data_IF_465553289797
#
_entry.id   IF_465553289797
#
_cell.length_a   1.000
_cell.length_b   1.000
_cell.length_c   1.000
_cell.angle_alpha   90.00
_cell.angle_beta   90.00
_cell.angle_gamma   90.00
#
_symmetry.space_group_name_H-M   'P 1'
#
loop_
_entity.id
_entity.type
_entity.pdbx_description
1 polymer ?
#
# COMPACT_ATOMS: atom_id res chain seq x y z
N UNK A 1 -3.59 -35.33 -10.18
CA UNK A 1 -2.73 -34.74 -10.25
C UNK A 1 -1.44 -35.27 -9.59
N UNK A 2 -0.49 -36.09 -9.91
CA UNK A 2 0.71 -37.01 -9.27
C UNK A 2 1.90 -35.80 -8.96
N UNK A 3 1.98 -35.33 -7.91
CA UNK A 3 2.97 -34.99 -7.25
C UNK A 3 3.69 -35.37 -7.48
N UNK A 4 5.16 -35.66 -8.78
CA UNK A 4 6.40 -36.55 -8.10
C UNK A 4 7.06 -36.13 -7.43
N UNK A 5 7.60 -35.04 -8.43
CA UNK A 5 8.84 -34.04 -8.20
C UNK A 5 8.85 -32.64 -7.46
N UNK A 6 9.38 -33.47 -6.11
CA UNK A 6 10.12 -32.26 -4.98
C UNK A 6 11.06 -31.64 -5.22
N UNK A 7 11.74 -30.39 -5.17
CA UNK A 7 12.93 -29.66 -4.84
C UNK A 7 12.71 -28.67 -3.92
N UNK A 8 14.12 -28.39 -3.57
CA UNK A 8 14.80 -27.32 -3.15
C UNK A 8 15.72 -26.75 -3.92
N UNK A 9 15.52 -25.12 -3.46
CA UNK A 9 16.23 -24.09 -4.51
C UNK A 9 16.68 -23.25 -4.12
N UNK A 10 17.42 -22.10 -5.09
CA UNK A 10 17.36 -21.13 -4.80
C UNK A 10 16.77 -19.61 -5.64
N UNK A 11 16.74 -18.86 -4.69
CA UNK A 11 16.02 -17.87 -5.80
C UNK A 11 17.24 -16.89 -6.68
N UNK A 12 17.10 -16.85 -7.61
CA UNK A 12 17.56 -16.05 -8.55
C UNK A 12 17.43 -15.10 -9.39
N UNK A 13 16.30 -14.87 -9.44
CA UNK A 13 15.74 -13.74 -10.19
C UNK A 13 14.26 -13.84 -9.32
N UNK A 14 13.80 -12.30 -9.20
CA UNK A 14 12.37 -11.89 -8.59
C UNK A 14 11.68 -10.81 -9.20
N UNK A 15 12.37 -10.22 -10.80
CA UNK A 15 11.91 -9.09 -11.42
C UNK A 15 11.20 -9.39 -12.31
N UNK A 16 10.04 -10.10 -11.97
CA UNK A 16 8.62 -10.85 -12.81
C UNK A 16 8.64 -9.88 -14.22
N UNK A 17 8.53 -9.72 -15.40
CA UNK A 17 8.43 -9.06 -16.35
C UNK A 17 6.46 -8.88 -16.57
N UNK A 18 5.96 -10.09 -16.12
CA UNK A 18 4.23 -9.76 -15.58
C UNK A 18 3.88 -9.16 -14.64
N UNK A 19 4.78 -9.07 -13.41
CA UNK A 19 4.69 -8.19 -12.05
C UNK A 19 3.06 -8.95 -11.55
N UNK A 20 3.30 -10.38 -11.60
CA UNK A 20 2.37 -11.36 -11.01
C UNK A 20 3.16 -12.26 -9.92
N UNK A 21 4.23 -12.18 -9.38
CA UNK A 21 4.87 -12.70 -8.44
C UNK A 21 5.34 -13.84 -8.76
N UNK A 22 6.13 -14.07 -9.77
CA UNK A 22 7.23 -15.07 -10.27
C UNK A 22 8.38 -14.90 -9.96
N UNK A 23 9.14 -16.09 -9.49
CA UNK A 23 10.62 -15.73 -9.01
C UNK A 23 10.89 -16.90 -10.11
N UNK A 24 12.44 -16.67 -10.66
CA UNK A 24 13.18 -17.62 -10.99
C UNK A 24 14.38 -18.74 -9.69
N UNK A 25 14.20 -19.91 -10.02
CA UNK A 25 14.61 -20.78 -8.99
C UNK A 25 15.65 -21.59 -9.70
N UNK A 26 16.81 -21.62 -9.18
CA UNK A 26 17.80 -22.90 -9.23
C UNK A 26 17.51 -24.11 -8.46
N UNK A 27 16.84 -24.99 -8.90
CA UNK A 27 16.14 -26.06 -8.48
C UNK A 27 17.25 -27.15 -8.18
N UNK A 28 17.36 -27.35 -6.87
CA UNK A 28 19.11 -28.38 -6.68
C UNK A 28 18.22 -29.89 -7.09
N UNK A 29 19.25 -30.30 -7.39
CA UNK A 29 19.86 -31.74 -8.28
C UNK A 29 18.67 -31.85 -9.78
N UNK A 30 18.05 -30.89 -9.98
CA UNK A 30 17.40 -30.85 -11.29
C UNK A 30 18.12 -29.68 -12.26
N UNK A 31 18.74 -28.33 -12.14
CA UNK A 31 19.65 -27.83 -12.70
C UNK A 31 20.92 -27.49 -12.20
N UNK A 32 21.56 -27.40 -13.22
CA UNK A 32 22.83 -27.33 -12.83
C UNK A 32 24.04 -26.29 -11.71
N UNK A 33 24.54 -26.58 -11.58
CA UNK A 33 24.87 -25.00 -10.58
C UNK A 33 25.92 -24.25 -11.67
N UNK A 34 26.36 -24.51 -12.45
CA UNK A 34 27.43 -23.79 -13.37
C UNK A 34 26.25 -23.03 -14.30
N UNK A 35 26.45 -21.30 -13.69
CA UNK A 35 25.18 -20.53 -14.53
C UNK A 35 25.92 -20.10 -15.74
N UNK A 36 27.28 -20.77 -16.43
CA UNK A 36 27.78 -20.91 -17.70
C UNK A 36 26.72 -21.81 -18.87
N UNK A 37 26.81 -23.02 -18.62
CA UNK A 37 25.63 -23.58 -18.78
C UNK A 37 24.27 -23.60 -18.88
N UNK A 38 23.86 -23.02 -17.92
CA UNK A 38 22.16 -22.58 -17.06
C UNK A 38 22.08 -21.67 -17.00
N UNK A 39 21.99 -20.37 -17.76
CA UNK A 39 22.34 -18.87 -17.27
C UNK A 39 20.61 -18.70 -16.40
N UNK A 40 20.96 -17.60 -15.32
CA UNK A 40 19.68 -17.39 -14.53
C UNK A 40 18.07 -16.90 -15.21
N UNK A 41 18.94 -16.52 -16.96
CA UNK A 41 18.44 -15.95 -17.40
C UNK A 41 17.28 -17.24 -18.35
N UNK A 42 18.17 -17.97 -18.31
CA UNK A 42 17.29 -18.99 -18.89
C UNK A 42 16.33 -19.92 -17.92
N UNK A 43 16.30 -19.76 -17.08
CA UNK A 43 15.60 -20.44 -16.06
C UNK A 43 13.97 -20.29 -15.98
N UNK A 44 13.07 -21.04 -15.87
CA UNK A 44 12.12 -20.71 -15.82
C UNK A 44 11.16 -20.34 -15.01
N UNK A 45 10.28 -19.47 -15.06
CA UNK A 45 9.35 -18.46 -14.16
C UNK A 45 8.66 -19.05 -13.07
N UNK A 46 8.67 -19.51 -12.20
CA UNK A 46 8.12 -20.15 -10.72
C UNK A 46 6.98 -19.82 -10.31
N UNK A 47 5.84 -20.13 -10.62
CA UNK A 47 4.08 -19.59 -9.70
C UNK A 47 4.74 -20.15 -8.05
N UNK A 48 4.34 -18.91 -7.62
CA UNK A 48 4.25 -19.06 -6.02
C UNK A 48 2.90 -19.16 -5.47
N UNK A 49 2.89 -19.82 -4.25
CA UNK A 49 1.63 -20.19 -4.15
C UNK A 49 1.79 -18.73 -2.38
N UNK A 50 0.44 -18.38 -2.57
CA UNK A 50 0.06 -17.29 -2.00
C UNK A 50 -0.88 -18.36 -0.51
N UNK A 51 -0.89 -16.98 0.40
CA UNK A 51 -1.66 -17.72 1.70
C UNK A 51 -3.29 -17.46 1.55
N UNK A 52 -4.22 -18.34 2.32
CA UNK A 52 -5.25 -18.43 1.76
C UNK A 52 -5.98 -16.89 2.35
N UNK A 53 -5.27 -16.24 3.23
CA UNK A 53 -5.99 -14.85 3.36
C UNK A 53 -5.66 -13.51 2.52
N UNK A 54 -5.01 -14.10 1.43
CA UNK A 54 -4.44 -12.91 0.27
C UNK A 54 -5.46 -13.69 -1.00
N UNK A 55 -6.12 -12.38 -1.63
CA UNK A 55 -6.67 -12.51 -2.75
C UNK A 55 -5.54 -12.03 -4.07
N UNK A 56 -5.19 -13.01 -4.88
CA UNK A 56 -4.26 -12.63 -5.74
C UNK A 56 -5.23 -11.86 -7.43
N UNK A 57 -6.76 -12.31 -7.15
CA UNK A 57 -7.39 -11.22 -8.26
C UNK A 57 -7.63 -9.99 -8.32
N UNK A 58 -7.74 -9.93 -6.61
CA UNK A 58 -8.46 -8.57 -5.94
C UNK A 58 -7.02 -7.40 -4.79
N UNK A 59 -5.76 -8.54 -5.00
CA UNK A 59 -5.12 -7.41 -4.04
C UNK A 59 -5.52 -7.01 -2.66
N UNK A 60 -6.57 -7.94 -2.37
CA UNK A 60 -6.71 -7.46 -0.44
C UNK A 60 -6.22 -8.45 0.12
N UNK A 61 -5.63 -8.47 1.24
CA UNK A 61 -4.96 -9.20 2.41
C UNK A 61 -3.57 -8.68 2.58
N UNK A 62 -3.25 -9.58 3.67
CA UNK A 62 -1.55 -9.83 3.92
C UNK A 62 -0.68 -10.00 2.41
N UNK A 63 -0.03 -8.75 2.15
CA UNK A 63 1.04 -9.54 1.49
C UNK A 63 2.23 -10.26 2.22
N UNK A 64 2.88 -11.26 1.62
CA UNK A 64 4.31 -11.66 1.90
C UNK A 64 5.16 -10.53 1.36
N UNK A 65 6.10 -10.10 2.53
CA UNK A 65 7.14 -9.40 2.13
C UNK A 65 7.90 -9.31 0.78
N UNK A 66 7.97 -10.80 0.34
CA UNK A 66 8.55 -11.09 -0.93
C UNK A 66 9.35 -12.03 -0.73
N UNK A 67 9.68 -13.35 -1.56
CA UNK A 67 11.42 -13.60 -1.30
C UNK A 67 12.25 -12.94 -2.25
N UNK A 68 13.62 -12.77 -1.46
CA UNK A 68 14.64 -12.62 -2.32
C UNK A 68 15.65 -13.32 -2.85
N UNK A 69 16.77 -12.80 -3.59
CA UNK A 69 18.08 -13.32 -4.46
C UNK A 69 18.21 -14.08 -3.37
N UNK A 70 18.88 -15.54 -3.07
CA UNK A 70 19.60 -15.98 -2.25
C UNK A 70 18.66 -17.01 -1.88
N UNK A 71 17.54 -16.38 -1.04
CA UNK A 71 16.10 -17.42 -0.37
C UNK A 71 16.42 -18.95 -0.97
N UNK A 72 16.43 -19.59 -0.33
CA UNK A 72 16.35 -21.26 -0.06
C UNK A 72 14.28 -21.27 -0.35
N UNK A 73 13.95 -22.42 -1.53
CA UNK A 73 12.79 -22.32 -1.12
C UNK A 73 12.40 -23.71 -1.52
N UNK A 74 11.06 -24.54 -1.10
CA UNK A 74 10.17 -25.29 -1.13
C UNK A 74 9.20 -25.40 -2.57
N UNK A 75 9.42 -26.65 -3.19
CA UNK A 75 8.27 -26.52 -4.07
C UNK A 75 8.24 -27.85 -4.95
N UNK A 76 7.38 -27.44 -6.02
CA UNK A 76 7.30 -28.68 -6.87
C UNK A 76 7.11 -28.45 -8.12
N UNK A 77 7.44 -29.60 -9.22
CA UNK A 77 6.98 -29.57 -11.12
C UNK A 77 5.28 -30.04 -10.42
N UNK A 78 4.78 -29.37 -11.65
CA UNK A 78 3.68 -29.69 -11.93
C UNK A 78 3.31 -30.46 -13.30
N UNK A 79 4.30 -30.39 -14.14
CA UNK A 79 4.67 -30.41 -15.84
C UNK A 79 5.18 -32.29 -15.52
N UNK A 80 5.12 -32.80 -14.89
CA UNK A 80 5.97 -34.19 -14.02
C UNK A 80 7.03 -34.33 -14.64
N UNK A 81 7.75 -34.83 -15.90
CA UNK A 81 9.17 -35.25 -16.19
C UNK A 81 9.34 -34.34 -16.57
N UNK A 82 8.84 -33.16 -17.48
CA UNK A 82 9.23 -32.04 -17.82
C UNK A 82 9.99 -31.16 -17.09
N UNK A 83 9.32 -30.73 -16.08
CA UNK A 83 10.57 -29.88 -15.03
C UNK A 83 10.35 -28.56 -15.56
N UNK A 84 9.90 -27.77 -16.06
CA UNK A 84 9.64 -26.61 -16.66
C UNK A 84 8.04 -25.74 -15.85
N UNK A 85 7.27 -26.83 -15.44
CA UNK A 85 6.56 -25.59 -13.98
C UNK A 85 6.19 -25.47 -13.51
N UNK A 86 7.29 -25.24 -12.53
CA UNK A 86 7.81 -25.29 -10.99
C UNK A 86 6.64 -24.30 -10.09
N UNK A 87 6.13 -24.70 -9.00
CA UNK A 87 5.26 -23.92 -8.04
C UNK A 87 6.70 -24.28 -6.98
N UNK A 88 6.33 -23.37 -6.43
CA UNK A 88 6.82 -22.41 -4.66
C UNK A 88 5.91 -22.25 -3.90
N UNK A 89 6.16 -22.99 -2.86
CA UNK A 89 5.08 -22.84 -2.18
C UNK A 89 5.61 -22.51 0.06
N UNK A 90 7.04 -22.28 -0.12
CA UNK A 90 7.24 -22.54 0.89
C UNK A 90 8.78 -21.43 1.08
N UNK A 91 9.49 -20.32 1.65
CA UNK A 91 10.80 -20.50 2.65
C UNK A 91 11.09 -22.09 2.86
N UNK A 92 12.60 -22.42 2.55
CA UNK A 92 13.40 -23.15 3.38
C UNK A 92 14.77 -22.37 3.98
N UNK A 93 14.90 -23.06 5.26
CA UNK A 93 15.68 -22.74 6.04
C UNK A 93 16.98 -22.96 5.49
N UNK A 94 17.99 -22.19 4.66
CA UNK A 94 19.19 -22.26 4.32
C UNK A 94 20.48 -22.89 5.38
N UNK A 95 21.24 -24.49 5.49
CA UNK A 95 22.48 -24.43 5.93
C UNK A 95 23.40 -23.25 6.09
N UNK A 96 23.74 -21.67 5.41
CA UNK A 96 24.44 -21.20 5.43
C UNK A 96 24.19 -19.83 6.40
N UNK A 97 22.88 -19.85 6.43
CA UNK A 97 22.22 -18.89 7.47
C UNK A 97 22.40 -19.08 8.90
N UNK A 98 23.19 -17.78 9.24
CA UNK A 98 23.42 -17.91 10.69
C UNK A 98 22.31 -18.05 11.54
N UNK A 99 21.68 -18.40 12.44
CA UNK A 99 20.97 -18.94 13.32
C UNK A 99 20.11 -17.36 12.78
N UNK A 100 19.11 -17.01 12.82
CA UNK A 100 18.77 -15.94 13.32
C UNK A 100 18.72 -16.01 14.71
N UNK A 101 19.11 -15.23 15.41
CA UNK A 101 18.66 -14.98 16.67
C UNK A 101 17.63 -15.10 17.02
N UNK A 102 17.18 -16.55 17.79
CA UNK A 102 16.29 -17.00 18.64
C UNK A 102 15.17 -16.19 19.34
N UNK A 103 15.90 -14.96 19.64
CA UNK A 103 14.90 -13.93 20.32
C UNK A 103 14.56 -13.01 19.67
N UNK A 104 14.49 -12.95 18.30
CA UNK A 104 13.97 -12.10 16.86
C UNK A 104 12.79 -12.80 16.42
N UNK A 105 12.72 -13.92 16.40
CA UNK A 105 12.20 -14.70 15.36
C UNK A 105 10.94 -14.24 15.86
N UNK A 106 10.23 -13.84 14.64
CA UNK A 106 8.58 -13.51 14.92
C UNK A 106 8.50 -12.13 15.72
N UNK A 107 9.51 -11.16 16.01
CA UNK A 107 9.48 -10.13 16.73
C UNK A 107 9.97 -9.11 15.21
N UNK A 108 9.45 -7.84 15.04
CA UNK A 108 10.13 -6.89 14.50
C UNK A 108 11.18 -5.87 16.29
N UNK A 109 12.44 -6.04 15.45
CA UNK A 109 13.09 -4.45 16.30
C UNK A 109 12.42 -3.49 16.22
N UNK A 110 11.73 -3.36 17.79
CA UNK A 110 11.31 -2.25 18.44
C UNK A 110 12.00 -0.97 18.62
N UNK A 111 13.53 -1.21 18.28
CA UNK A 111 14.50 -0.64 18.69
C UNK A 111 15.23 0.23 17.69
N UNK A 112 15.08 -0.32 16.30
CA UNK A 112 15.81 0.13 15.15
C UNK A 112 14.30 0.32 14.33
N UNK A 113 13.46 0.37 13.97
CA UNK A 113 12.01 0.43 13.71
C UNK A 113 12.67 -0.28 12.47
N UNK A 114 13.04 -1.55 12.20
CA UNK A 114 13.31 -2.16 11.33
C UNK A 114 12.33 -3.57 11.75
N UNK A 115 11.20 -4.07 10.58
CA UNK A 115 10.90 -5.67 10.76
C UNK A 115 11.67 -6.64 10.58
N UNK A 116 10.88 -7.59 10.67
CA UNK A 116 11.53 -8.83 10.23
C UNK A 116 12.32 -8.74 8.74
N UNK A 117 11.61 -8.14 7.70
CA UNK A 117 12.72 -8.29 6.65
C UNK A 117 13.77 -7.57 6.98
N UNK A 118 13.49 -6.50 7.47
CA UNK A 118 14.83 -5.71 8.01
C UNK A 118 16.07 -5.95 8.14
N UNK A 119 15.28 -7.45 9.29
CA UNK A 119 16.33 -8.07 9.92
C UNK A 119 17.30 -9.19 8.98
N UNK A 120 16.14 -9.46 8.31
CA UNK A 120 16.79 -10.99 7.23
C UNK A 120 17.45 -10.27 6.39
N UNK A 121 17.25 -9.03 5.73
CA UNK A 121 18.70 -8.26 5.11
C UNK A 121 19.31 -7.52 5.92
N UNK A 122 19.68 -7.54 6.76
CA UNK A 122 20.90 -6.90 7.86
C UNK A 122 21.72 -7.93 7.93
N UNK A 123 20.88 -9.20 8.31
CA UNK A 123 21.82 -10.37 8.61
C UNK A 123 22.67 -11.29 7.41
N UNK A 124 22.31 -10.45 6.20
CA UNK A 124 23.37 -10.59 4.70
C UNK A 124 24.42 -10.17 4.85
N UNK A 125 24.80 -8.81 5.36
CA UNK A 125 25.48 -7.95 5.25
C UNK A 125 26.99 -8.43 5.36
N UNK A 126 27.03 -9.28 5.86
CA UNK A 126 28.12 -9.92 5.95
C UNK A 126 29.00 -11.37 5.10
N UNK A 127 28.42 -11.22 4.06
CA UNK A 127 29.08 -11.93 2.99
C UNK A 127 29.49 -11.32 1.81
N UNK A 128 31.04 -12.02 1.02
CA UNK A 128 30.91 -10.59 -0.09
C UNK A 128 30.30 -11.18 -1.09
N UNK A 129 29.40 -11.10 -1.11
CA UNK A 129 27.73 -10.95 -2.18
C UNK A 129 27.34 -9.43 -2.39
N UNK A 130 28.13 -8.87 -3.57
CA UNK A 130 27.86 -7.52 -3.98
C UNK A 130 25.81 -7.66 -4.42
N UNK A 131 24.94 -7.67 -3.61
CA UNK A 131 24.07 -7.53 -4.15
C UNK A 131 23.95 -6.48 -5.14
N UNK A 132 23.36 -6.77 -6.48
CA UNK A 132 22.68 -5.67 -7.70
C UNK A 132 22.17 -4.33 -6.75
N UNK A 133 22.42 -3.23 -6.97
CA UNK A 133 21.59 -2.04 -6.41
C UNK A 133 20.49 -1.80 -7.36
N UNK A 134 19.80 -2.72 -8.17
CA UNK A 134 19.35 -3.24 -9.20
C UNK A 134 17.63 -3.30 -8.58
N UNK A 135 17.87 -3.86 -6.99
CA UNK A 135 16.08 -4.27 -6.38
C UNK A 135 15.70 -2.97 -5.67
N UNK A 136 16.65 -1.67 -5.56
CA UNK A 136 16.15 -0.45 -4.97
C UNK A 136 15.29 0.33 -5.75
N UNK A 137 15.21 -0.17 -7.34
CA UNK A 137 14.78 0.42 -8.71
C UNK A 137 13.01 -0.23 -8.64
N UNK A 138 13.23 -1.45 -8.07
CA UNK A 138 11.92 -2.83 -8.01
C UNK A 138 11.22 -2.23 -6.91
N UNK A 139 11.67 -2.04 -5.65
CA UNK A 139 10.83 -1.46 -4.65
C UNK A 139 9.72 -0.82 -5.57
N UNK A 140 8.26 -0.61 -4.73
CA UNK A 140 7.43 0.63 -5.19
C UNK A 140 7.76 1.53 -4.86
N UNK A 141 7.30 2.39 -5.90
CA UNK A 141 8.83 3.76 -5.10
C UNK A 141 8.25 4.29 -4.41
N UNK A 142 8.88 4.38 -2.62
CA UNK A 142 8.61 5.09 -1.85
C UNK A 142 7.53 6.17 -2.55
N UNK A 143 6.74 6.77 -1.97
CA UNK A 143 5.74 7.47 -2.45
C UNK A 143 6.55 8.75 -1.90
N UNK A 144 7.00 9.91 -3.03
CA UNK A 144 7.41 10.92 -3.14
C UNK A 144 6.63 11.77 -2.33
N UNK A 145 7.33 11.96 -1.14
CA UNK A 145 6.76 13.09 -0.30
C UNK A 145 6.26 14.36 -1.24
N UNK A 146 4.95 14.33 -1.42
CA UNK A 146 4.18 15.57 -2.08
C UNK A 146 3.43 15.33 -3.19
N UNK A 147 3.66 13.60 -3.70
CA UNK A 147 2.73 13.19 -4.39
C UNK A 147 1.28 12.82 -4.00
N UNK A 148 0.65 12.26 -5.68
CA UNK A 148 -0.59 12.11 -5.37
C UNK A 148 -0.65 10.47 -4.62
N UNK A 149 0.63 9.68 -5.33
CA UNK A 149 0.70 8.37 -4.82
C UNK A 149 1.09 8.51 -3.06
N UNK A 150 1.76 9.29 -2.61
CA UNK A 150 1.69 9.42 -0.96
C UNK A 150 0.65 9.39 -0.51
N UNK A 151 -0.11 10.59 -0.94
CA UNK A 151 -1.44 11.22 -0.07
C UNK A 151 -2.21 10.13 -0.40
N UNK A 152 -2.22 8.99 -1.28
CA UNK A 152 -3.31 7.62 -1.48
C UNK A 152 -2.67 6.73 -0.65
N UNK A 153 -1.32 6.43 -0.06
CA UNK A 153 -0.78 5.48 0.48
C UNK A 153 -1.39 5.64 2.17
N UNK A 154 -0.49 7.10 2.22
CA UNK A 154 -1.18 7.90 3.63
C UNK A 154 -2.61 7.59 3.95
N UNK A 155 -4.06 7.59 2.88
CA UNK A 155 -5.23 7.57 2.76
C UNK A 155 -5.76 6.17 2.98
N UNK A 156 -4.67 5.38 2.58
CA UNK A 156 -5.22 3.84 2.64
C UNK A 156 -4.89 3.19 3.87
N UNK A 157 -3.50 3.97 4.31
CA UNK A 157 -2.89 3.39 5.83
C UNK A 157 -4.20 3.81 6.95
N UNK A 158 -5.37 4.70 6.95
CA UNK A 158 -6.32 4.97 7.75
C UNK A 158 -7.46 4.30 7.83
N UNK A 159 -7.72 3.53 6.66
CA UNK A 159 -8.57 2.36 6.63
C UNK A 159 -9.01 1.25 7.46
N UNK A 160 -10.22 1.39 8.59
CA UNK A 160 -10.28 0.61 9.71
C UNK A 160 -9.79 1.59 10.92
N UNK A 161 -9.69 3.15 10.62
CA UNK A 161 -9.75 3.51 12.04
C UNK A 161 -11.35 3.88 12.41
N UNK A 162 -11.44 3.49 14.06
CA UNK A 162 -13.05 3.63 14.16
C UNK A 162 -12.95 4.46 15.81
N UNK A 163 -14.35 5.23 15.23
CA UNK A 163 -14.35 5.45 16.92
C UNK A 163 -14.88 4.67 17.78
N UNK A 164 -14.61 4.86 19.26
CA UNK A 164 -14.96 3.89 20.32
C UNK A 164 -15.81 4.81 20.68
N UNK A 165 -16.33 5.83 21.02
CA UNK A 165 -17.50 6.61 21.27
C UNK A 165 -17.68 7.77 20.60
N UNK A 166 -18.78 8.41 20.35
CA UNK A 166 -19.21 9.51 19.61
C UNK A 166 -18.44 10.47 19.04
N UNK A 167 -17.62 10.82 17.76
CA UNK A 167 -16.63 10.93 17.35
C UNK A 167 -15.05 11.61 18.13
N UNK A 168 -15.04 10.14 19.22
CA UNK A 168 -13.70 10.37 19.73
C UNK A 168 -13.45 8.21 19.63
N UNK A 169 -11.98 8.44 19.82
CA UNK A 169 -11.57 7.30 19.52
C UNK A 169 -9.81 7.12 19.45
N UNK A 170 -8.92 6.32 19.66
CA UNK A 170 -7.23 6.85 20.04
C UNK A 170 -7.16 6.89 18.68
N UNK A 171 -8.03 6.92 17.39
CA UNK A 171 -6.95 6.92 15.86
C UNK A 171 -7.87 8.35 15.94
N UNK A 172 -9.06 8.77 16.30
CA UNK A 172 -9.26 10.31 15.86
C UNK A 172 -8.84 11.42 16.02
N UNK A 173 -8.13 11.15 17.55
CA UNK A 173 -7.39 12.61 17.82
C UNK A 173 -6.64 13.29 17.27
N UNK A 174 -5.52 12.61 16.53
CA UNK A 174 -4.50 13.20 15.51
C UNK A 174 -5.00 13.69 14.32
N UNK A 175 -6.16 13.96 13.62
CA UNK A 175 -6.62 14.31 12.72
C UNK A 175 -7.27 16.07 12.92
N UNK A 176 -7.26 16.58 14.38
CA UNK A 176 -7.76 17.49 14.76
C UNK A 176 -6.21 18.62 14.47
N UNK A 177 -4.99 18.88 15.15
CA UNK A 177 -4.27 19.65 15.10
C UNK A 177 -4.35 20.09 13.40
N UNK A 178 -4.41 19.53 12.66
CA UNK A 178 -4.58 20.10 10.80
C UNK A 178 -5.70 21.06 10.85
N UNK A 179 -6.66 21.22 11.66
CA UNK A 179 -7.42 22.22 11.40
C UNK A 179 -7.56 23.01 12.80
N UNK A 180 -7.94 24.22 12.29
CA UNK A 180 -8.47 25.86 13.13
C UNK A 180 -8.72 25.25 14.28
N UNK A 181 -9.59 24.15 14.81
CA UNK A 181 -9.97 23.80 16.14
C UNK A 181 -8.91 23.15 16.97
N UNK A 182 -7.68 22.74 16.38
CA UNK A 182 -7.14 21.93 17.21
C UNK A 182 -7.51 21.20 18.12
N UNK A 183 -7.71 20.82 19.58
CA UNK A 183 -7.69 19.75 20.02
C UNK A 183 -8.97 19.96 20.72
N UNK A 184 -9.92 21.57 20.53
CA UNK A 184 -11.12 21.92 20.72
C UNK A 184 -12.00 20.92 20.50
N UNK A 185 -12.13 20.49 18.88
CA UNK A 185 -12.78 19.84 17.88
C UNK A 185 -12.98 18.29 18.40
N UNK A 186 -11.92 17.43 19.00
CA UNK A 186 -11.86 16.09 19.54
C UNK A 186 -12.81 16.49 21.01
N UNK A 187 -12.38 17.37 21.29
CA UNK A 187 -12.69 17.53 23.07
C UNK A 187 -14.79 17.99 23.10
N UNK A 188 -15.00 18.34 21.86
CA UNK A 188 -16.14 19.01 21.54
C UNK A 188 -16.90 17.97 20.95
N UNK A 189 -16.49 16.33 20.19
CA UNK A 189 -16.97 15.90 19.59
C UNK A 189 -17.74 16.04 18.38
N UNK A 190 -16.87 17.42 17.37
CA UNK A 190 -17.42 17.66 16.50
C UNK A 190 -17.08 16.61 15.62
N UNK A 191 -18.03 16.46 14.61
CA UNK A 191 -17.66 15.82 13.05
C UNK A 191 -16.47 15.89 12.34
N UNK A 192 -15.63 14.98 12.28
CA UNK A 192 -14.42 14.86 11.89
C UNK A 192 -13.73 14.40 10.33
N UNK A 193 -14.99 14.58 9.58
CA UNK A 193 -14.37 13.88 7.85
C UNK A 193 -13.61 14.87 7.38
N UNK A 194 -13.63 16.39 7.39
CA UNK A 194 -12.83 17.42 7.00
C UNK A 194 -11.69 17.41 7.94
N UNK A 195 -11.58 17.19 9.06
CA UNK A 195 -10.38 17.15 10.13
C UNK A 195 -9.84 15.73 9.27
N UNK A 196 -9.98 15.06 8.64
CA UNK A 196 -9.51 14.25 8.66
C UNK A 196 -8.89 13.85 6.96
N UNK A 197 -9.70 14.51 6.06
CA UNK A 197 -9.07 15.32 4.64
C UNK A 197 -7.76 16.30 4.93
N UNK A 198 -7.88 17.19 5.40
CA UNK A 198 -7.48 18.19 6.37
C UNK A 198 -5.74 17.99 6.89
N UNK A 199 -6.23 16.86 7.91
CA UNK A 199 -4.80 15.51 8.03
C UNK A 199 -4.34 14.62 6.87
N UNK A 200 -4.73 14.05 6.02
CA UNK A 200 -4.19 13.57 5.04
C UNK A 200 -3.62 14.42 4.24
N UNK A 201 -4.19 15.61 3.58
CA UNK A 201 -3.23 16.57 2.38
C UNK A 201 -2.07 16.81 3.42
N UNK A 202 -1.81 17.75 4.60
CA UNK A 202 -0.79 18.43 5.95
C UNK A 202 0.17 16.69 5.45
N UNK A 203 -0.11 15.61 6.26
CA UNK A 203 0.79 14.32 6.57
C UNK A 203 1.16 13.64 5.28
N UNK A 204 0.50 13.90 4.06
CA UNK A 204 1.19 13.63 2.51
C UNK A 204 1.69 14.20 1.97
N UNK A 205 2.16 15.70 2.64
CA UNK A 205 2.98 16.70 2.03
C UNK A 205 2.91 17.30 0.73
N UNK A 206 1.33 16.28 0.50
CA UNK A 206 1.28 16.91 -1.31
C UNK A 206 1.18 18.47 -1.71
N UNK A 207 0.51 19.29 -0.47
CA UNK A 207 0.94 20.64 -0.25
C UNK A 207 1.71 21.06 1.03
N UNK A 208 2.69 22.01 0.85
CA UNK A 208 3.20 22.42 2.21
C UNK A 208 3.09 23.97 3.51
N UNK A 209 2.21 24.51 2.54
CA UNK A 209 1.71 25.88 2.39
C UNK A 209 0.61 26.02 2.60
N UNK A 210 -0.51 26.89 2.74
CA UNK A 210 -1.68 26.93 2.38
C UNK A 210 -2.48 25.72 2.53
N UNK A 211 -2.13 25.16 3.81
CA UNK A 211 -2.96 24.27 3.84
C UNK A 211 -4.43 24.08 4.15
N UNK A 212 -5.79 23.57 3.75
CA UNK A 212 -6.73 23.30 4.28
C UNK A 212 -7.09 23.67 5.69
N UNK A 213 -6.63 23.34 6.97
CA UNK A 213 -6.75 24.09 8.39
C UNK A 213 -8.36 24.06 8.78
N UNK A 214 -8.81 23.15 7.97
CA UNK A 214 -10.67 23.27 8.36
C UNK A 214 -11.48 22.16 8.69
N UNK A 215 -12.34 21.98 9.42
CA UNK A 215 -13.11 20.62 9.87
C UNK A 215 -14.45 20.81 9.41
N UNK A 216 -14.67 21.89 8.47
CA UNK A 216 -15.91 22.05 7.66
C UNK A 216 -15.73 20.88 6.16
N UNK A 217 -16.75 20.20 5.81
CA UNK A 217 -16.75 20.21 4.57
C UNK A 217 -16.68 21.29 3.45
N UNK A 218 -17.44 21.98 3.83
CA UNK A 218 -17.41 23.53 3.15
C UNK A 218 -16.66 24.20 2.98
N UNK A 219 -15.99 24.66 4.20
CA UNK A 219 -14.69 24.95 4.19
C UNK A 219 -13.42 24.72 3.17
N UNK A 220 -13.71 23.17 2.81
CA UNK A 220 -12.73 22.70 2.16
C UNK A 220 -12.56 23.64 0.57
N UNK A 221 -13.98 23.77 0.49
CA UNK A 221 -14.07 24.94 -1.42
C UNK A 221 -13.78 25.80 -1.18
N UNK A 222 -14.06 26.78 0.73
CA UNK A 222 -13.58 28.28 0.54
C UNK A 222 -12.16 28.30 0.49
N UNK A 223 -11.19 27.10 0.97
CA UNK A 223 -9.96 27.11 1.05
C UNK A 223 -9.39 27.30 -0.51
N UNK A 224 -9.91 26.51 -1.08
CA UNK A 224 -9.87 25.54 -2.30
C UNK A 224 -9.78 26.70 -3.60
N UNK A 225 -11.18 28.08 -3.35
CA UNK A 225 -11.51 28.81 -4.34
C UNK A 225 -10.05 30.09 -3.36
N UNK A 226 -9.28 30.16 -2.92
CA UNK A 226 -8.27 31.31 -2.00
C UNK A 226 -6.99 30.63 -2.85
N UNK A 227 -6.37 28.77 -3.18
CA UNK A 227 -5.60 28.51 -3.44
C UNK A 227 -5.00 28.06 -4.13
N UNK A 228 -4.22 28.67 -5.34
CA UNK A 228 -3.65 28.45 -6.59
C UNK A 228 -3.08 26.95 -6.67
N UNK A 229 -2.63 26.22 -5.48
CA UNK A 229 -2.00 24.72 -6.09
C UNK A 229 -3.14 23.91 -6.40
N UNK A 230 -4.49 24.34 -6.12
CA UNK A 230 -5.38 23.35 -6.44
C UNK A 230 -6.66 24.01 -7.39
N UNK A 231 -7.31 23.27 -8.28
CA UNK A 231 -8.39 23.62 -9.12
C UNK A 231 -9.20 23.05 -8.50
N UNK A 232 -10.28 23.69 -7.99
CA UNK A 232 -11.77 23.87 -7.29
C UNK A 232 -12.55 23.45 -8.81
N UNK A 233 -13.55 22.41 -9.00
CA UNK A 233 -14.73 22.50 -10.45
C UNK A 233 -16.08 22.26 -9.05
N UNK A 234 -16.84 23.20 -9.36
CA UNK A 234 -18.52 22.58 -8.88
C UNK A 234 -18.96 21.97 -9.41
N UNK A 235 -20.11 21.10 -9.24
CA UNK A 235 -20.37 20.12 -9.79
C UNK A 235 -19.64 18.84 -10.89
N UNK A 236 -19.01 18.42 -10.61
CA UNK A 236 -17.29 17.65 -11.35
C UNK A 236 -18.50 16.63 -12.55
N UNK A 237 -18.52 16.48 -13.43
CA UNK A 237 -19.01 15.76 -14.51
C UNK A 237 -18.11 14.53 -14.15
N UNK A 238 -17.03 14.32 -13.75
CA UNK A 238 -15.92 13.17 -13.34
C UNK A 238 -14.78 14.14 -12.38
N UNK A 239 -14.68 12.89 -11.46
CA UNK A 239 -13.16 12.69 -10.56
C UNK A 239 -11.89 12.09 -10.89
N UNK A 240 -11.06 12.21 -10.68
CA UNK A 240 -9.95 11.29 -10.82
C UNK A 240 -9.50 11.27 -9.37
N UNK A 241 -8.43 10.15 -9.16
CA UNK A 241 -7.28 9.73 -8.33
C UNK A 241 -6.84 10.94 -7.68
N UNK A 242 -6.76 10.78 -6.57
CA UNK A 242 -6.25 11.81 -5.21
C UNK A 242 -6.98 13.08 -5.07
N UNK A 243 -8.10 13.51 -6.15
CA UNK A 243 -9.39 14.52 -5.73
C UNK A 243 -9.84 14.32 -4.72
N UNK A 244 -9.93 15.42 -3.97
CA UNK A 244 -10.62 16.12 -3.01
C UNK A 244 -12.36 16.08 -3.26
N UNK A 245 -13.24 15.33 -3.09
CA UNK A 245 -14.29 15.22 -3.03
C UNK A 245 -15.59 15.96 -1.87
N UNK A 246 -16.19 16.44 -2.27
CA UNK A 246 -16.91 17.22 -1.47
C UNK A 246 -18.53 17.25 -2.06
N UNK A 247 -19.42 16.56 -1.14
CA UNK A 247 -20.64 15.99 -1.21
C UNK A 247 -21.77 17.62 -1.01
N UNK A 248 -22.98 17.45 -1.72
CA UNK A 248 -23.94 17.68 -1.24
C UNK A 248 -24.50 17.88 -0.07
N UNK A 249 -24.27 16.65 0.68
CA UNK A 249 -25.17 16.71 2.12
C UNK A 249 -23.79 17.20 3.18
N UNK A 250 -23.35 17.99 2.92
CA UNK A 250 -22.17 18.49 3.83
C UNK A 250 -21.04 17.63 4.29
N UNK A 251 -20.61 16.34 3.81
CA UNK A 251 -19.56 15.46 3.62
C UNK A 251 -18.59 15.23 2.95
N UNK A 252 -17.24 14.83 3.18
CA UNK A 252 -16.00 14.85 2.46
C UNK A 252 -15.47 13.72 2.80
N UNK A 253 -14.16 13.59 1.49
CA UNK A 253 -13.25 12.15 1.36
C UNK A 253 -12.54 12.83 0.05
N UNK A 254 -11.63 11.36 -0.25
CA UNK A 254 -10.57 11.61 -1.72
C UNK A 254 -10.87 10.97 -2.20
N UNK A 255 -10.67 11.10 -3.52
CA UNK A 255 -10.96 9.70 -4.32
C UNK A 255 -9.69 8.29 -4.67
N UNK A 256 -10.21 7.29 -5.05
CA UNK A 256 -9.25 6.54 -4.71
C UNK A 256 -9.27 5.76 -6.04
N UNK A 257 -10.79 5.94 -6.72
CA UNK A 257 -10.85 5.34 -7.94
C UNK A 257 -11.70 6.37 -8.86
N UNK A 258 -10.89 6.77 -10.27
CA UNK A 258 -11.44 7.71 -10.91
C UNK A 258 -12.76 7.46 -11.36
N UNK A 259 -13.56 8.29 -11.93
CA UNK A 259 -15.12 7.95 -12.07
C UNK A 259 -14.88 7.15 -13.04
N UNK A 260 -16.20 6.16 -13.65
CA UNK A 260 -17.17 5.62 -14.69
C UNK A 260 -17.75 5.95 -15.47
N UNK A 261 -17.67 7.64 -15.66
CA UNK A 261 -18.93 8.41 -15.90
C UNK A 261 -20.32 8.09 -15.10
N UNK A 262 -20.74 7.35 -13.88
CA UNK A 262 -21.67 7.55 -13.08
C UNK A 262 -21.23 7.44 -11.47
N UNK A 263 -20.52 6.82 -11.30
CA UNK A 263 -19.72 6.51 -9.89
C UNK A 263 -18.40 6.29 -9.98
N UNK A 264 -17.97 6.55 -8.86
CA UNK A 264 -16.11 6.46 -8.48
C UNK A 264 -16.15 6.20 -6.69
N UNK A 265 -14.86 5.86 -6.46
CA UNK A 265 -14.98 5.45 -5.22
C UNK A 265 -13.66 6.35 -4.70
N UNK A 266 -14.40 6.32 -3.10
CA UNK A 266 -13.47 7.25 -1.98
C UNK A 266 -13.51 6.55 -1.14
N UNK A 267 -12.33 6.97 -0.38
CA UNK A 267 -11.90 7.10 1.04
C UNK A 267 -12.62 8.02 2.14
N UNK A 268 -13.34 7.99 2.94
CA UNK A 268 -13.95 9.30 3.40
C UNK A 268 -13.94 8.44 5.55
N UNK A 269 -13.39 9.81 6.56
CA UNK A 269 -13.58 9.83 7.29
C UNK A 269 -15.30 10.03 8.01
N UNK A 270 -15.43 9.83 9.41
CA UNK A 270 -16.64 9.96 10.26
C UNK A 270 -17.71 9.17 9.46
N UNK A 271 -17.69 8.19 8.72
CA UNK A 271 -18.77 7.32 8.32
C UNK A 271 -19.00 5.91 8.18
N UNK A 272 -19.94 5.18 7.59
CA UNK A 272 -20.19 3.65 8.18
C UNK A 272 -20.82 3.18 6.82
N UNK A 273 -20.76 1.60 7.06
CA UNK A 273 -20.90 0.87 6.39
C UNK A 273 -22.26 1.10 5.11
N UNK A 274 -23.23 1.65 5.91
CA UNK A 274 -24.75 2.55 5.23
C UNK A 274 -24.34 3.68 4.48
N UNK A 275 -22.67 4.39 4.66
CA UNK A 275 -22.73 5.80 3.65
C UNK A 275 -23.03 6.41 4.43
N UNK A 276 -23.65 7.15 5.82
CA UNK A 276 -23.92 8.05 6.59
C UNK A 276 -22.69 8.90 6.80
N UNK A 277 -23.39 10.45 6.62
CA UNK A 277 -22.67 11.54 6.96
C UNK A 277 -21.88 12.02 8.02
N UNK A 278 -22.37 10.98 9.45
CA UNK A 278 -22.21 11.05 10.63
C UNK A 278 -22.36 9.44 11.32
N UNK A 279 -20.75 8.65 10.38
CA UNK A 279 -20.47 7.66 10.87
C UNK A 279 -19.51 7.45 12.12
N UNK A 280 -18.81 6.08 11.61
CA UNK A 280 -17.69 6.24 12.97
C UNK A 280 -16.42 5.55 12.62
N UNK A 281 -16.28 5.58 11.40
CA UNK A 281 -15.08 4.67 11.00
C UNK A 281 -14.33 5.73 9.57
N UNK A 282 -12.87 5.36 9.43
CA UNK A 282 -12.75 5.18 8.08
C UNK A 282 -12.97 4.35 7.08
N UNK A 283 -13.80 4.51 5.97
CA UNK A 283 -14.32 2.88 5.10
C UNK A 283 -14.05 3.78 3.63
N UNK A 284 -13.68 2.76 2.76
CA UNK A 284 -13.78 3.16 1.13
C UNK A 284 -15.40 3.09 0.68
N UNK A 285 -16.24 3.68 -0.23
CA UNK A 285 -17.19 3.89 -0.55
C UNK A 285 -17.47 4.18 -2.35
N UNK A 286 -18.52 3.31 -2.68
CA UNK A 286 -18.92 3.60 -4.11
C UNK A 286 -19.67 4.69 -4.02
N UNK A 287 -19.45 5.83 -4.72
CA UNK A 287 -20.22 7.20 -4.69
C UNK A 287 -20.70 7.22 -5.97
N UNK A 288 -21.80 8.10 -5.77
CA UNK A 288 -22.91 8.55 -7.32
C UNK A 288 -22.06 10.38 -7.57
N UNK A 289 -21.51 10.22 -8.74
CA UNK A 289 -20.72 11.54 -9.02
C UNK A 289 -21.90 12.59 -8.97
N UNK A 290 -23.33 12.66 -9.38
CA UNK A 290 -24.50 13.62 -8.63
C UNK A 290 -25.03 13.64 -7.24
N UNK A 291 -23.65 13.28 -6.53
CA UNK A 291 -24.05 13.46 -4.93
C UNK A 291 -23.08 15.00 -4.77
N UNK A 292 -21.69 14.99 -5.50
CA UNK A 292 -20.79 16.00 -5.46
C UNK A 292 -21.73 17.31 -5.90
N UNK A 293 -20.94 18.50 -4.79
CA UNK A 293 -21.40 19.69 -4.78
C UNK A 293 -20.27 20.12 -4.93
N UNK A 294 -18.88 19.49 -5.05
CA UNK A 294 -17.40 19.74 -5.56
C UNK A 294 -16.15 19.17 -5.71
N UNK A 295 -15.53 19.51 -6.84
CA UNK A 295 -14.12 18.55 -7.12
C UNK A 295 -13.07 18.75 -6.50
N UNK A 296 -11.88 19.18 -5.77
CA UNK A 296 -10.79 19.66 -5.95
C UNK A 296 -9.74 18.61 -6.11
N UNK A 297 -9.04 19.34 -7.23
CA UNK A 297 -7.80 18.56 -7.81
C UNK A 297 -6.54 19.38 -7.12
N UNK A 298 -5.32 18.79 -7.48
CA UNK A 298 -4.05 19.35 -6.87
C UNK A 298 -3.58 19.22 -8.20
N UNK A 299 -2.54 20.73 -8.52
CA UNK A 299 -1.62 20.80 -9.71
C UNK A 299 -0.72 20.44 -9.54
N UNK A 300 -0.27 18.96 -10.58
CA UNK A 300 0.73 18.57 -10.34
C UNK A 300 1.80 18.83 -11.09
N UNK A 301 1.51 19.69 -12.02
CA UNK A 301 2.42 20.38 -12.46
C UNK A 301 3.43 21.58 -12.16
N UNK A 302 2.93 21.91 -10.60
CA UNK A 302 3.67 22.56 -9.92
C UNK A 302 4.66 22.13 -8.86
N UNK A 303 4.48 20.66 -8.68
CA UNK A 303 5.22 19.86 -7.98
C UNK A 303 6.67 19.35 -8.37
N UNK A 304 6.92 19.65 -9.51
CA UNK A 304 8.10 18.80 -10.19
C UNK A 304 9.10 19.82 -10.01
#
# INVERSE_FOLDING_TARGET
MNIKHWFIGSVEDIADPLQIGRIKVRCFSYHTEDTSELPTRDLPWSQCVLPINTSSTAGVGSSPTGMVVGDWVFGFFRDGEDKQDSVVIGLWTSPGDTPADSTNYGQGDSSTGQNFAGNMIGGISGGPGVYPTSWEESAPPTPIPGSISNMLSTLRGEVGVRETSKNQGPGIGKYWPSTSYGSSGYSNREPWCAAFVSWVVESSGIITDNLPNTASAYGLIDWARRNSQVKLTMQPRSVKEGDIVVFSFSHTGICTEASNGSTFKSIEGNTNAAGSREGNAVTEKTRKLSLLKAGISFNTETLA
#
